data_IF_612380707555
#
_entry.id   IF_612380707555
#
_cell.length_a   1.000
_cell.length_b   1.000
_cell.length_c   1.000
_cell.angle_alpha   90.00
_cell.angle_beta   90.00
_cell.angle_gamma   90.00
#
_symmetry.space_group_name_H-M   'P 1'
#
loop_
_entity.id
_entity.type
_entity.pdbx_description
1 polymer ?
#
# COMPACT_ATOMS: atom_id res chain seq x y z
N UNK A 1 20.12 10.94 8.52
CA UNK A 1 18.42 10.55 9.32
C UNK A 1 17.51 11.00 8.10
N UNK A 2 16.44 9.75 8.38
CA UNK A 2 15.16 10.17 7.16
C UNK A 2 14.53 11.81 7.85
N UNK A 3 14.12 12.32 6.76
CA UNK A 3 13.29 13.42 6.77
C UNK A 3 11.93 13.31 6.85
N UNK A 4 11.34 11.74 6.88
CA UNK A 4 10.18 11.36 6.60
C UNK A 4 10.30 10.85 8.41
N UNK A 5 9.16 11.03 9.25
CA UNK A 5 8.66 9.91 10.18
C UNK A 5 7.30 9.45 10.14
N UNK A 6 7.28 8.45 10.97
CA UNK A 6 6.04 7.85 10.96
C UNK A 6 4.76 9.06 10.92
N UNK A 7 4.57 9.77 12.34
CA UNK A 7 3.95 10.77 12.45
C UNK A 7 3.70 11.59 11.89
N UNK A 8 4.91 12.24 11.21
CA UNK A 8 4.71 13.56 10.47
C UNK A 8 3.88 13.23 8.58
N UNK A 9 4.30 11.76 8.09
CA UNK A 9 3.55 11.37 6.81
C UNK A 9 2.25 10.11 7.31
N UNK A 10 1.73 10.01 8.61
CA UNK A 10 0.53 9.23 8.63
C UNK A 10 -0.47 10.02 8.05
N UNK A 11 -1.41 9.47 7.92
CA UNK A 11 -3.12 10.15 7.11
C UNK A 11 -3.85 9.04 7.04
N UNK A 12 -5.09 9.31 7.16
CA UNK A 12 -6.11 8.28 7.04
C UNK A 12 -7.24 8.75 5.88
N UNK A 13 -7.95 7.85 5.27
CA UNK A 13 -8.77 8.20 4.04
C UNK A 13 -9.97 6.83 4.60
N UNK A 14 -11.33 7.73 4.13
CA UNK A 14 -13.00 7.05 4.37
C UNK A 14 -12.85 6.12 2.71
N UNK A 15 -13.10 5.18 2.90
CA UNK A 15 -13.28 4.24 1.87
C UNK A 15 -14.81 3.81 1.66
N UNK A 16 -15.70 3.30 0.48
CA UNK A 16 -16.41 2.80 1.05
C UNK A 16 -16.94 1.59 2.01
N UNK A 17 -15.81 0.56 2.21
CA UNK A 17 -15.93 -0.30 2.72
C UNK A 17 -14.75 -0.31 4.41
N UNK A 18 -13.58 0.89 4.12
CA UNK A 18 -12.37 0.89 5.26
C UNK A 18 -12.65 2.02 5.95
N UNK A 19 -11.91 2.32 6.87
CA UNK A 19 -10.98 3.40 7.25
C UNK A 19 -9.86 3.23 7.07
N UNK A 20 -9.00 4.00 6.21
CA UNK A 20 -7.49 2.84 5.74
C UNK A 20 -6.48 4.46 6.53
N UNK A 21 -5.52 3.33 7.48
CA UNK A 21 -4.30 4.24 7.40
C UNK A 21 -3.31 3.83 6.17
N UNK A 22 -2.56 5.30 6.04
CA UNK A 22 -1.54 5.33 5.14
C UNK A 22 -0.27 6.16 5.45
N UNK A 23 0.54 6.39 4.98
CA UNK A 23 2.08 7.07 4.77
C UNK A 23 1.95 7.74 3.92
N UNK A 24 1.83 9.16 3.74
CA UNK A 24 2.50 9.59 2.39
C UNK A 24 3.85 10.70 2.33
N UNK A 25 4.49 10.46 1.54
CA UNK A 25 5.67 11.55 1.39
C UNK A 25 5.77 12.22 -0.36
N UNK A 26 6.37 13.30 -0.19
CA UNK A 26 6.82 13.19 -1.74
C UNK A 26 5.63 13.28 -2.69
N UNK A 27 5.78 14.13 -3.74
CA UNK A 27 4.88 14.07 -5.10
C UNK A 27 5.61 13.51 -6.08
N UNK A 28 4.59 13.59 -7.21
CA UNK A 28 5.17 12.59 -9.01
C UNK A 28 4.15 12.00 -9.15
N UNK A 29 4.92 10.69 -9.92
CA UNK A 29 3.97 9.68 -10.45
C UNK A 29 3.83 8.61 -8.98
N UNK A 30 3.00 7.90 -8.60
CA UNK A 30 2.28 7.16 -7.79
C UNK A 30 3.20 5.95 -7.65
N UNK A 31 3.64 5.59 -6.00
CA UNK A 31 4.49 4.41 -5.76
C UNK A 31 3.44 3.92 -4.55
N UNK A 32 2.91 2.56 -4.72
CA UNK A 32 1.92 2.41 -3.47
C UNK A 32 2.59 0.78 -2.99
N UNK A 33 3.12 1.42 -1.66
CA UNK A 33 4.04 0.09 -1.22
C UNK A 33 2.80 -1.30 -0.08
N UNK A 34 3.01 -2.47 -0.53
CA UNK A 34 2.09 -2.93 0.54
C UNK A 34 2.85 -3.83 1.21
N UNK A 35 2.56 -4.21 2.41
CA UNK A 35 3.35 -5.14 3.61
C UNK A 35 3.09 -6.44 3.58
N UNK A 36 3.69 -7.33 4.44
CA UNK A 36 3.12 -8.90 4.36
C UNK A 36 2.99 -8.66 5.46
N UNK A 37 2.19 -10.20 5.82
CA UNK A 37 1.39 -10.47 6.95
C UNK A 37 1.91 -10.70 8.58
N UNK A 38 3.39 -10.28 8.79
CA UNK A 38 3.34 -10.18 10.17
C UNK A 38 2.87 -9.96 11.58
N UNK A 39 2.42 -10.48 12.68
CA UNK A 39 2.28 -9.79 13.56
C UNK A 39 2.89 -8.44 13.71
N UNK A 40 2.20 -6.99 13.73
CA UNK A 40 2.40 -5.78 14.08
C UNK A 40 3.21 -5.35 12.41
N UNK A 41 2.96 -5.51 11.87
CA UNK A 41 3.39 -5.30 10.12
C UNK A 41 2.30 -4.10 10.20
N UNK A 42 2.67 -3.17 9.23
CA UNK A 42 2.26 -2.18 9.07
C UNK A 42 3.22 -1.58 7.85
N UNK A 43 2.56 -0.75 6.76
CA UNK A 43 3.23 -0.01 5.77
C UNK A 43 4.42 0.59 6.23
N UNK A 44 4.44 1.59 7.14
CA UNK A 44 5.95 1.86 7.53
C UNK A 44 6.79 1.15 7.91
N UNK A 45 6.60 0.18 8.94
CA UNK A 45 7.57 -0.91 9.47
C UNK A 45 8.40 -1.17 8.47
N UNK A 46 7.52 -1.87 7.71
CA UNK A 46 8.21 -2.46 6.11
C UNK A 46 9.03 -1.64 5.35
N UNK A 47 8.64 -0.17 5.03
CA UNK A 47 8.85 0.62 3.91
C UNK A 47 10.21 1.81 4.50
N UNK A 48 9.79 2.10 5.79
CA UNK A 48 10.48 3.86 5.84
C UNK A 48 11.70 3.87 5.84
N UNK A 49 12.22 2.68 5.58
CA UNK A 49 13.87 2.86 4.90
C UNK A 49 14.03 3.05 3.36
N UNK A 50 13.04 3.41 2.86
CA UNK A 50 12.47 3.15 1.49
C UNK A 50 12.83 4.63 0.82
N UNK A 51 11.63 5.36 1.89
CA UNK A 51 10.90 6.64 1.82
C UNK A 51 11.78 7.48 1.11
N UNK A 52 12.89 8.08 1.67
CA UNK A 52 13.63 8.61 1.28
C UNK A 52 14.51 8.40 -0.25
N UNK A 53 14.82 7.34 -0.51
CA UNK A 53 15.35 7.13 -1.73
C UNK A 53 14.03 7.39 -2.92
N UNK A 54 12.79 6.93 -2.75
CA UNK A 54 11.46 6.83 -3.68
C UNK A 54 11.58 8.51 -4.26
N UNK A 55 11.19 9.12 -2.73
CA UNK A 55 11.15 10.91 -3.07
C UNK A 55 11.62 11.17 -3.49
N UNK A 56 13.04 11.45 -3.01
CA UNK A 56 14.46 11.87 -3.63
C UNK A 56 14.38 11.75 -5.35
N UNK A 57 14.06 10.51 -5.74
CA UNK A 57 13.80 10.08 -7.66
C UNK A 57 12.40 10.89 -7.74
N UNK A 58 11.73 11.31 -7.09
CA UNK A 58 10.42 11.98 -7.26
C UNK A 58 9.41 11.68 -8.16
N UNK A 59 8.83 10.40 -6.64
CA UNK A 59 7.84 9.61 -6.81
C UNK A 59 6.53 10.37 -5.49
N UNK A 60 5.82 9.99 -5.89
CA UNK A 60 4.76 10.41 -4.81
C UNK A 60 4.83 8.56 -4.14
N UNK A 61 5.39 9.22 -2.79
CA UNK A 61 5.04 7.03 -2.33
C UNK A 61 3.81 7.08 -0.94
N UNK A 62 2.88 6.17 -0.99
CA UNK A 62 2.15 5.80 0.11
C UNK A 62 2.37 4.60 0.21
N UNK A 63 2.68 4.04 1.88
CA UNK A 63 2.64 2.99 2.72
C UNK A 63 1.47 2.69 2.93
N UNK A 64 1.43 1.78 2.40
CA UNK A 64 -0.73 1.25 2.65
C UNK A 64 -0.52 0.33 3.86
N UNK A 65 -1.69 0.73 5.23
CA UNK A 65 -1.47 -0.40 6.18
C UNK A 65 -2.82 -1.18 5.33
N UNK A 66 -3.04 -2.06 5.17
CA UNK A 66 -3.95 -3.21 4.34
C UNK A 66 -4.91 -3.02 5.65
N UNK A 67 -6.63 -3.49 5.33
CA UNK A 67 -7.52 -4.15 6.23
C UNK A 67 -6.96 -4.85 7.21
N UNK A 68 -7.52 -4.77 8.66
CA UNK A 68 -7.13 -5.77 9.48
C UNK A 68 -5.59 -5.27 10.03
N UNK A 69 -4.74 -4.26 9.52
CA UNK A 69 -3.65 -4.33 10.02
C UNK A 69 -2.91 -2.83 10.44
N UNK A 70 -2.18 -2.72 11.23
CA UNK A 70 -1.34 -1.07 11.78
C UNK A 70 -2.76 -0.39 12.22
N UNK A 71 -2.92 0.54 11.91
CA UNK A 71 -4.04 1.18 12.12
C UNK A 71 -5.19 1.30 11.08
N UNK A 72 -5.23 0.63 10.08
CA UNK A 72 -6.44 0.42 9.29
C UNK A 72 -7.60 -0.23 10.07
N UNK A 73 -9.00 -0.05 9.11
CA UNK A 73 -10.45 -0.89 10.19
C UNK A 73 -9.70 -2.21 10.55
N UNK A 74 -10.08 -2.79 11.58
CA UNK A 74 -10.22 -4.59 11.62
C UNK A 74 -10.81 -5.06 10.86
N UNK A 75 -10.27 -6.47 10.47
CA UNK A 75 -11.01 -7.12 9.35
C UNK A 75 -11.23 -8.61 9.85
N UNK A 76 -12.60 -9.34 9.47
CA UNK A 76 -12.53 -10.55 9.85
C UNK A 76 -13.36 -11.39 8.58
N UNK A 77 -12.56 -12.24 7.96
CA UNK A 77 -12.97 -12.86 6.43
C UNK A 77 -13.10 -14.34 6.43
N UNK A 78 -13.33 -14.72 5.28
CA UNK A 78 -13.16 -15.71 4.77
C UNK A 78 -12.33 -15.80 3.08
N UNK A 79 -12.88 -14.46 2.87
CA UNK A 79 -12.20 -14.17 1.56
C UNK A 79 -10.70 -14.17 1.48
N UNK A 80 -9.85 -14.23 0.74
CA UNK A 80 -8.19 -15.05 0.61
C UNK A 80 -7.72 -13.32 0.46
N UNK A 81 -6.90 -13.29 1.29
CA UNK A 81 -6.05 -11.70 1.30
C UNK A 81 -5.68 -11.06 0.23
N UNK A 82 -4.96 -11.90 -0.56
CA UNK A 82 -4.82 -11.14 -2.15
C UNK A 82 -6.10 -10.48 -2.81
N UNK A 83 -7.29 -11.29 -2.65
CA UNK A 83 -8.42 -10.71 -3.03
C UNK A 83 -8.76 -9.40 -2.66
N UNK A 84 -9.03 -9.27 -1.02
CA UNK A 84 -9.33 -7.84 -0.63
C UNK A 84 -8.48 -7.03 -0.25
N UNK A 85 -7.23 -7.49 -0.59
CA UNK A 85 -6.01 -6.01 -0.36
C UNK A 85 -5.84 -5.50 -1.75
N UNK A 86 -6.11 -6.75 -3.06
CA UNK A 86 -6.48 -5.77 -4.17
C UNK A 86 -7.63 -4.80 -4.18
N UNK A 87 -8.78 -4.99 -3.61
CA UNK A 87 -9.86 -4.19 -3.57
C UNK A 87 -9.46 -2.90 -2.90
N UNK A 88 -8.85 -3.09 -1.56
CA UNK A 88 -8.56 -1.80 -0.82
C UNK A 88 -7.48 -1.30 -1.52
N UNK A 89 -6.42 -1.52 -2.44
CA UNK A 89 -5.61 -0.59 -3.12
C UNK A 89 -6.14 -0.24 -3.69
N UNK A 90 -7.24 -0.61 -4.91
CA UNK A 90 -8.23 0.08 -5.72
C UNK A 90 -9.27 1.23 -5.05
N UNK A 91 -9.13 0.92 -3.68
CA UNK A 91 -10.52 1.83 -2.48
C UNK A 91 -9.75 2.70 -2.49
N UNK A 92 -8.40 2.53 -2.04
CA UNK A 92 -7.54 3.53 -1.37
C UNK A 92 -6.75 4.44 -3.15
N UNK A 93 -6.74 3.76 -4.17
CA UNK A 93 -6.21 4.83 -5.28
C UNK A 93 -8.14 5.54 -5.36
N UNK A 94 -9.24 5.38 -5.59
CA UNK A 94 -10.34 5.86 -5.89
C UNK A 94 -10.59 6.82 -4.90
N UNK A 95 -10.40 7.04 -3.65
CA UNK A 95 -10.53 7.67 -2.72
C UNK A 95 -9.15 8.98 -2.46
N UNK A 96 -8.35 8.54 -3.24
CA UNK A 96 -7.37 9.70 -3.54
C UNK A 96 -6.98 10.13 -4.47
N UNK A 97 -7.87 9.68 -5.22
CA UNK A 97 -8.11 10.40 -6.69
C UNK A 97 -6.78 10.13 -7.81
N UNK A 98 -6.25 8.93 -7.50
CA UNK A 98 -4.89 8.17 -8.15
C UNK A 98 -5.91 7.16 -9.07
N UNK A 99 -4.94 7.94 -10.30
CA UNK A 99 -5.72 6.66 -11.72
C UNK A 99 -4.93 5.64 -12.33
N UNK A 100 -3.34 5.74 -12.00
CA UNK A 100 -2.78 4.86 -12.17
C UNK A 100 -1.44 4.84 -11.32
N UNK A 101 -1.02 3.73 -10.45
CA UNK A 101 -0.03 3.91 -9.43
C UNK A 101 1.37 2.20 -10.09
N UNK A 102 2.50 2.71 -9.71
CA UNK A 102 3.65 1.63 -9.57
C UNK A 102 2.99 0.70 -8.22
N UNK A 103 2.98 -0.52 -8.35
CA UNK A 103 3.17 -1.32 -7.01
C UNK A 103 4.32 -2.03 -6.53
N UNK A 104 4.49 -1.84 -4.92
CA UNK A 104 5.98 -2.41 -4.47
C UNK A 104 5.14 -3.62 -3.33
N UNK A 105 5.86 -4.59 -3.20
CA UNK A 105 4.57 -5.48 -2.37
C UNK A 105 5.79 -6.86 -2.08
N UNK A 106 5.78 -6.74 -0.94
CA UNK A 106 6.60 -8.18 -0.26
C UNK A 106 5.39 -9.06 0.63
N UNK A 107 6.27 -10.65 0.24
CA UNK A 107 5.61 -11.65 0.78
C UNK A 107 3.86 -11.23 0.43
N UNK A 108 2.65 -11.54 1.46
CA UNK A 108 1.56 -11.04 1.05
C UNK A 108 1.02 -10.13 0.48
N UNK A 109 1.90 -8.61 0.21
CA UNK A 109 1.59 -7.89 0.24
C UNK A 109 1.99 -8.29 -1.75
N UNK A 110 3.27 -8.71 -2.05
CA UNK A 110 3.64 -9.16 -3.25
C UNK A 110 2.20 -10.04 -4.18
N UNK A 111 1.65 -10.80 -3.21
CA UNK A 111 0.29 -11.68 -3.49
C UNK A 111 -0.76 -10.76 -3.56
N UNK A 112 -0.99 -9.82 -3.13
CA UNK A 112 -1.65 -8.83 -3.07
C UNK A 112 -1.71 -7.87 -4.56
N UNK A 113 -0.52 -7.64 -4.87
CA UNK A 113 -0.18 -6.63 -5.82
C UNK A 113 -0.55 -7.56 -7.01
N UNK A 114 -0.15 -9.00 -7.46
CA UNK A 114 -0.03 -9.83 -7.73
C UNK A 114 -2.42 -10.12 -8.45
N UNK A 115 -2.51 -9.63 -7.26
CA UNK A 115 -4.44 -9.71 -7.62
C UNK A 115 -4.51 -9.01 -7.55
N UNK A 116 -4.07 -7.42 -7.58
CA UNK A 116 -4.52 -5.96 -8.12
C UNK A 116 -4.12 -6.39 -9.74
N UNK A 117 -3.29 -6.62 -9.78
CA UNK A 117 -2.81 -6.71 -11.50
C UNK A 117 -3.46 -7.81 -12.58
N UNK A 118 -4.55 -8.89 -12.02
CA UNK A 118 -5.34 -9.77 -12.19
C UNK A 118 -6.69 -9.17 -12.62
N UNK A 119 -7.14 -8.17 -11.49
CA UNK A 119 -8.52 -7.20 -11.35
C UNK A 119 -8.51 -5.78 -11.85
N UNK A 120 -7.62 -5.28 -12.02
CA UNK A 120 -7.31 -4.03 -12.14
C UNK A 120 -6.20 -3.51 -12.90
N UNK A 121 -5.90 -4.74 -13.76
CA UNK A 121 -4.40 -3.96 -14.86
C UNK A 121 -4.27 -2.97 -15.47
N UNK A 122 -5.69 -2.39 -16.04
CA UNK A 122 -6.01 -1.21 -16.65
C UNK A 122 -5.10 0.39 -15.06
N UNK A 123 -5.60 0.09 -13.77
CA UNK A 123 -4.99 0.86 -12.77
C UNK A 123 -3.31 0.62 -12.55
N UNK A 124 -2.93 -0.26 -13.35
CA UNK A 124 -1.17 -0.88 -12.52
C UNK A 124 -0.38 0.01 -13.71
N UNK A 125 0.87 0.53 -13.53
CA UNK A 125 1.80 0.97 -14.33
C UNK A 125 3.17 0.13 -14.51
N UNK A 126 3.44 -0.41 -13.57
CA UNK A 126 4.48 -1.21 -12.70
C UNK A 126 4.72 -2.14 -11.74
N UNK A 127 5.33 -3.09 -11.41
CA UNK A 127 5.08 -4.06 -10.30
C UNK A 127 5.91 -4.78 -10.30
N UNK A 128 6.86 -4.45 -8.85
CA UNK A 128 7.87 -4.75 -8.47
C UNK A 128 7.09 -5.84 -7.40
N UNK A 129 8.17 -7.24 -7.00
CA UNK A 129 7.28 -8.48 -6.41
C UNK A 129 8.63 -8.77 -5.43
N UNK A 130 8.74 -8.84 -4.27
CA UNK A 130 9.98 -9.21 -3.20
C UNK A 130 9.45 -10.46 -2.21
N UNK A 131 9.93 -11.75 -2.86
CA UNK A 131 9.59 -12.82 -2.51
C UNK A 131 7.99 -12.92 -2.14
N UNK A 132 6.96 -12.52 -3.12
CA UNK A 132 5.73 -12.94 -3.46
C UNK A 132 5.10 -13.99 -2.42
N UNK A 133 4.32 -14.02 -1.80
CA UNK A 133 3.38 -15.23 -1.37
C UNK A 133 2.10 -15.08 -2.29
N UNK A 134 2.19 -16.32 -2.06
CA UNK A 134 0.98 -17.32 -3.11
C UNK A 134 0.89 -18.47 -2.95
#
# INVERSE_FOLDING_TARGET
MSRFTQENTSKFVQTPEWKMHYNEAGEGPVVIMVHGSGAGATGWANFHRNVDAFVDAGYRVILMDCPGFGKSDPLVTAEPRFVINARAIKALMDALDIDKAHLVGNSMGGGSALGFAVQYPERLDKMILMGAGG
#
